data_IF_058074058350
#
_entry.id   IF_058074058350
#
_cell.length_a   1.000
_cell.length_b   1.000
_cell.length_c   1.000
_cell.angle_alpha   90.00
_cell.angle_beta   90.00
_cell.angle_gamma   90.00
#
_symmetry.space_group_name_H-M   'P 1'
#
loop_
_entity.id
_entity.type
_entity.pdbx_description
1 polymer ?
#
# COMPACT_ATOMS: atom_id res chain seq x y z
N UNK A 1 -33.92 11.79 8.39
CA UNK A 1 -33.13 12.45 8.43
C UNK A 1 -31.68 12.94 9.05
N UNK A 2 -31.53 14.09 8.92
CA UNK A 2 -30.13 14.38 9.06
C UNK A 2 -29.07 13.95 10.83
N UNK A 3 -30.07 14.06 11.42
CA UNK A 3 -30.01 13.71 13.06
C UNK A 3 -29.66 12.55 13.30
N UNK A 4 -30.72 11.74 12.44
CA UNK A 4 -30.38 10.15 12.04
C UNK A 4 -29.15 9.37 12.17
N UNK A 5 -28.04 10.14 11.77
CA UNK A 5 -26.93 9.51 11.00
C UNK A 5 -25.52 10.71 12.13
N UNK A 6 -24.88 9.35 12.54
CA UNK A 6 -24.01 9.75 13.75
C UNK A 6 -22.98 10.67 12.87
N UNK A 7 -22.61 9.95 11.88
CA UNK A 7 -21.68 10.63 10.77
C UNK A 7 -21.48 10.64 9.31
N UNK A 8 -21.31 11.82 8.52
CA UNK A 8 -21.38 12.21 7.19
C UNK A 8 -19.91 11.88 6.08
N UNK A 9 -19.96 11.01 5.46
CA UNK A 9 -18.54 10.99 4.80
C UNK A 9 -19.01 11.38 3.62
N UNK A 10 -18.65 12.50 2.87
CA UNK A 10 -18.97 12.14 1.38
C UNK A 10 -17.95 12.78 0.28
N UNK A 11 -17.64 13.06 -1.24
CA UNK A 11 -16.39 13.31 -1.70
C UNK A 11 -16.61 14.99 -1.34
N UNK A 12 -14.79 15.43 -1.07
CA UNK A 12 -14.64 17.06 -1.09
C UNK A 12 -14.61 17.44 -2.23
N UNK A 13 -14.95 18.42 -3.03
CA UNK A 13 -14.93 19.03 -4.11
C UNK A 13 -13.00 19.28 -3.82
N UNK A 14 -12.47 20.27 -4.81
CA UNK A 14 -11.07 21.07 -4.35
C UNK A 14 -11.34 22.43 -3.91
N UNK A 15 -13.07 22.79 -3.95
CA UNK A 15 -13.19 23.84 -3.38
C UNK A 15 -13.80 23.39 -1.93
N UNK A 16 -12.96 24.02 -0.51
CA UNK A 16 -13.41 23.39 0.42
C UNK A 16 -14.50 23.93 0.86
N UNK A 17 -15.04 25.10 0.67
CA UNK A 17 -16.17 25.80 1.04
C UNK A 17 -17.67 25.17 0.36
N UNK A 18 -17.39 24.57 -0.85
CA UNK A 18 -18.34 23.90 -1.38
C UNK A 18 -18.95 22.40 -0.86
N UNK A 19 -17.53 21.98 -0.20
CA UNK A 19 -18.21 20.51 0.53
C UNK A 19 -18.86 21.58 1.79
N UNK A 20 -18.79 22.41 2.38
CA UNK A 20 -19.57 23.07 3.98
C UNK A 20 -20.81 23.73 3.33
N UNK A 21 -20.88 24.22 2.38
CA UNK A 21 -21.93 24.72 1.79
C UNK A 21 -23.41 23.01 1.73
N UNK A 22 -22.50 22.40 0.99
CA UNK A 22 -23.26 21.23 0.67
C UNK A 22 -23.96 20.80 1.88
N UNK A 23 -22.71 20.38 3.27
CA UNK A 23 -23.33 20.61 4.48
C UNK A 23 -24.72 20.74 5.04
N UNK A 24 -24.81 22.43 5.01
CA UNK A 24 -25.22 23.09 5.60
C UNK A 24 -26.86 22.66 4.64
N UNK A 25 -26.64 22.86 3.24
CA UNK A 25 -28.17 22.40 2.32
C UNK A 25 -28.76 20.93 2.59
N UNK A 26 -28.19 19.98 3.03
CA UNK A 26 -27.80 18.82 3.68
C UNK A 26 -28.80 18.65 5.04
N UNK A 27 -28.51 19.99 5.68
CA UNK A 27 -29.32 19.86 7.16
C UNK A 27 -28.37 19.54 7.80
N UNK A 28 -27.15 18.80 7.74
CA UNK A 28 -26.12 18.55 9.15
C UNK A 28 -25.56 19.13 9.90
N UNK A 29 -25.11 18.96 10.94
CA UNK A 29 -24.43 19.46 11.22
C UNK A 29 -22.67 19.14 11.41
N UNK A 30 -22.29 20.62 10.70
CA UNK A 30 -20.67 20.67 10.36
C UNK A 30 -19.88 19.44 11.34
N UNK A 31 -20.21 19.50 12.22
CA UNK A 31 -19.57 18.36 13.65
C UNK A 31 -20.29 17.15 13.37
N UNK A 32 -21.20 17.07 12.90
CA UNK A 32 -21.22 15.60 12.07
C UNK A 32 -20.41 15.15 10.93
N UNK A 33 -19.95 16.03 10.04
CA UNK A 33 -19.68 15.69 8.53
C UNK A 33 -17.65 15.36 8.93
N UNK A 34 -17.35 14.10 8.46
CA UNK A 34 -16.02 14.04 8.54
C UNK A 34 -15.18 14.90 7.46
N UNK A 35 -14.06 15.29 8.42
CA UNK A 35 -12.81 16.03 7.76
C UNK A 35 -12.49 15.59 6.65
N UNK A 36 -12.68 16.37 5.56
CA UNK A 36 -11.43 15.65 4.47
C UNK A 36 -10.24 16.23 3.94
N UNK A 37 -9.83 16.28 4.94
CA UNK A 37 -8.38 16.11 4.88
C UNK A 37 -7.73 16.45 4.29
N UNK A 38 -8.44 17.87 3.49
CA UNK A 38 -7.74 18.61 2.30
C UNK A 38 -6.40 19.58 2.65
N UNK A 39 -6.24 19.80 3.71
CA UNK A 39 -4.75 20.83 4.19
C UNK A 39 -4.24 19.53 4.84
N UNK A 40 -4.23 18.59 5.09
CA UNK A 40 -3.21 17.59 5.47
C UNK A 40 -2.91 16.37 4.75
N UNK A 41 -3.57 15.86 3.41
CA UNK A 41 -3.42 15.02 2.72
C UNK A 41 -3.39 15.73 1.02
N UNK A 42 -4.31 16.44 0.64
CA UNK A 42 -4.71 16.96 -0.58
C UNK A 42 -5.77 16.42 -0.95
N UNK A 43 -6.04 16.65 -2.47
CA UNK A 43 -7.16 15.68 -3.17
C UNK A 43 -6.43 14.56 -3.78
N UNK A 44 -6.53 13.31 -3.06
CA UNK A 44 -6.46 12.13 -3.57
C UNK A 44 -7.39 11.23 -4.40
N UNK A 45 -8.56 12.41 -5.37
CA UNK A 45 -9.40 12.12 -6.37
C UNK A 45 -10.16 10.86 -6.03
N UNK A 46 -10.55 9.76 -6.73
CA UNK A 46 -11.38 8.71 -6.21
C UNK A 46 -11.66 8.12 -4.72
N UNK A 47 -10.18 8.00 -4.32
CA UNK A 47 -10.19 7.63 -3.40
C UNK A 47 -10.25 8.31 -1.93
N UNK A 48 -10.87 9.73 -2.28
CA UNK A 48 -11.17 10.74 -1.21
C UNK A 48 -12.06 10.06 -0.19
N UNK A 49 -12.81 9.90 -0.91
CA UNK A 49 -14.75 9.63 -0.57
C UNK A 49 -14.81 8.34 0.57
N UNK A 50 -13.64 7.24 0.25
CA UNK A 50 -13.55 6.21 0.78
C UNK A 50 -13.03 6.15 2.02
N UNK A 51 -11.54 6.85 1.82
CA UNK A 51 -10.52 7.79 2.75
C UNK A 51 -11.68 8.37 3.91
N UNK A 52 -12.19 9.47 3.67
CA UNK A 52 -13.12 9.80 4.83
C UNK A 52 -14.18 8.72 5.49
N UNK A 53 -14.40 7.87 4.62
CA UNK A 53 -15.03 6.78 5.20
C UNK A 53 -14.28 6.03 5.79
N UNK A 54 -13.13 5.61 5.62
CA UNK A 54 -12.69 5.06 7.03
C UNK A 54 -12.01 5.96 8.14
N UNK A 55 -11.66 6.76 7.78
CA UNK A 55 -11.64 8.20 9.28
C UNK A 55 -13.12 8.17 10.00
N UNK A 56 -14.06 8.04 8.76
CA UNK A 56 -15.48 8.34 9.77
C UNK A 56 -15.48 7.02 10.62
N UNK A 57 -15.43 5.63 10.52
CA UNK A 57 -15.62 4.61 10.82
C UNK A 57 -14.24 4.06 12.37
N UNK A 58 -13.29 4.60 12.56
CA UNK A 58 -12.31 4.60 13.44
C UNK A 58 -12.75 5.67 14.70
N UNK A 59 -14.00 6.23 14.69
CA UNK A 59 -14.22 6.82 15.61
C UNK A 59 -16.03 6.86 15.90
N UNK A 60 -16.51 5.50 15.25
CA UNK A 60 -17.41 5.36 15.11
C UNK A 60 -17.81 4.47 16.40
N UNK A 61 -18.94 4.13 16.81
CA UNK A 61 -19.55 2.85 17.27
C UNK A 61 -21.01 1.69 16.78
N UNK A 62 -20.66 0.68 17.41
CA UNK A 62 -22.13 -0.49 16.96
C UNK A 62 -23.23 0.46 17.30
N UNK A 63 -24.07 0.12 16.39
CA UNK A 63 -25.15 1.32 16.24
C UNK A 63 -25.34 2.07 15.18
N UNK A 64 -24.10 3.11 15.17
CA UNK A 64 -23.87 4.23 14.20
C UNK A 64 -24.04 4.13 13.20
N UNK A 65 -25.07 5.10 12.98
CA UNK A 65 -25.49 5.39 11.09
C UNK A 65 -24.24 6.09 10.55
N UNK A 66 -23.71 5.61 9.42
CA UNK A 66 -23.06 6.71 8.35
C UNK A 66 -23.55 6.77 7.20
N UNK A 67 -23.81 7.84 6.78
CA UNK A 67 -24.09 8.03 5.38
C UNK A 67 -22.60 8.38 4.42
N UNK A 68 -22.74 7.41 3.16
CA UNK A 68 -21.58 7.56 2.54
C UNK A 68 -21.77 8.06 1.30
N UNK A 69 -21.37 8.66 0.53
CA UNK A 69 -21.13 9.17 -0.75
C UNK A 69 -20.05 9.87 -1.88
N UNK A 70 -20.64 8.74 -2.49
CA UNK A 70 -19.01 9.84 -3.43
C UNK A 70 -19.67 10.65 -4.88
N UNK A 71 -19.45 11.30 -5.36
CA UNK A 71 -19.43 12.33 -6.60
C UNK A 71 -18.47 12.49 -7.70
N UNK A 72 -18.84 12.98 -8.68
CA UNK A 72 -18.31 13.32 -9.39
C UNK A 72 -18.87 12.95 -11.31
N UNK A 73 -18.64 11.88 -12.00
CA UNK A 73 -19.48 11.49 -13.53
C UNK A 73 -20.62 10.68 -12.77
N UNK A 74 -21.26 10.85 -12.08
CA UNK A 74 -22.14 10.49 -11.65
C UNK A 74 -22.42 10.69 -10.12
N UNK A 75 -23.01 10.05 -9.25
CA UNK A 75 -23.42 9.94 -7.93
C UNK A 75 -23.91 8.53 -7.01
N UNK A 76 -22.70 8.10 -6.25
CA UNK A 76 -23.44 7.05 -5.42
C UNK A 76 -23.34 7.24 -3.89
N UNK A 77 -24.89 7.10 -3.29
CA UNK A 77 -24.60 7.09 -2.18
C UNK A 77 -25.49 5.78 -1.35
N UNK A 78 -24.75 5.55 0.07
CA UNK A 78 -25.07 4.40 0.85
C UNK A 78 -25.10 4.46 2.45
N UNK A 79 -26.40 4.35 3.03
CA UNK A 79 -26.53 4.49 4.13
C UNK A 79 -25.77 2.97 4.97
N UNK A 80 -25.02 3.56 6.18
CA UNK A 80 -24.13 2.03 6.34
C UNK A 80 -24.69 2.27 8.20
N UNK A 81 -24.53 1.07 8.65
CA UNK A 81 -24.58 0.62 9.74
C UNK A 81 -23.67 -0.06 10.35
N UNK A 82 -23.15 0.73 11.41
CA UNK A 82 -22.04 0.30 12.10
C UNK A 82 -22.38 -1.11 13.14
N UNK A 83 -21.92 -2.03 12.74
CA UNK A 83 -21.90 -3.42 13.28
C UNK A 83 -20.81 -3.78 14.56
N UNK A 84 -20.99 -4.61 15.57
CA UNK A 84 -19.92 -4.87 16.53
C UNK A 84 -18.77 -5.50 16.07
N UNK A 85 -18.62 -6.12 15.23
CA UNK A 85 -17.81 -6.25 14.13
C UNK A 85 -17.01 -4.73 14.08
N UNK A 86 -16.97 -3.93 14.22
CA UNK A 86 -16.05 -2.80 14.18
C UNK A 86 -14.89 -2.75 15.64
N UNK A 87 -15.02 -3.78 16.59
CA UNK A 87 -14.18 -3.53 17.53
C UNK A 87 -13.08 -4.51 17.41
N UNK A 88 -13.44 -5.69 16.63
CA UNK A 88 -12.57 -6.95 16.03
C UNK A 88 -11.39 -5.48 14.84
N UNK A 89 -11.72 -4.61 14.54
CA UNK A 89 -10.81 -4.23 13.49
C UNK A 89 -10.07 -2.25 14.09
N UNK A 90 -10.84 -2.07 15.24
CA UNK A 90 -10.34 -1.02 15.49
C UNK A 90 -8.68 -0.49 16.26
N UNK A 91 -8.07 -1.65 16.05
CA UNK A 91 -6.58 -1.53 16.20
C UNK A 91 -5.96 -1.54 14.77
N UNK A 92 -6.58 -1.61 13.75
CA UNK A 92 -5.51 -1.77 12.20
C UNK A 92 -5.23 -0.07 12.56
N UNK A 93 -4.21 -0.17 11.43
CA UNK A 93 -3.69 1.17 10.84
C UNK A 93 -4.78 1.72 9.88
N UNK A 94 -5.35 2.45 10.53
CA UNK A 94 -6.44 3.42 9.87
C UNK A 94 -5.78 4.80 9.09
N UNK A 95 -6.63 5.76 8.69
CA UNK A 95 -5.84 7.09 8.22
C UNK A 95 -5.43 7.54 9.43
N UNK A 96 -6.14 7.97 10.62
CA UNK A 96 -5.13 8.86 11.32
C UNK A 96 -3.43 8.61 11.47
N UNK A 97 -3.70 6.72 11.77
CA UNK A 97 -1.91 6.16 11.67
C UNK A 97 -1.23 6.31 10.59
N UNK A 98 -1.75 6.41 9.65
CA UNK A 98 -1.00 6.69 8.42
C UNK A 98 -0.48 7.98 8.10
N UNK A 99 -1.52 9.11 8.77
CA UNK A 99 -0.96 10.27 8.65
C UNK A 99 -0.20 10.89 9.70
N UNK A 100 -0.14 10.24 10.85
CA UNK A 100 0.58 10.30 11.40
C UNK A 100 2.38 9.98 11.41
N UNK A 101 2.42 8.45 10.69
CA UNK A 101 3.62 7.89 10.52
C UNK A 101 4.47 8.79 8.90
N UNK A 102 3.94 9.99 8.34
CA UNK A 102 4.06 10.23 7.49
C UNK A 102 5.80 11.19 7.62
N UNK A 103 6.27 10.94 6.39
CA UNK A 103 7.56 12.14 6.54
C UNK A 103 7.21 13.27 5.56
N UNK A 104 8.18 14.18 6.51
CA UNK A 104 7.76 15.61 5.64
C UNK A 104 8.91 15.50 4.55
N UNK A 105 8.74 15.54 3.06
CA UNK A 105 9.95 15.82 2.09
C UNK A 105 10.44 17.28 2.00
N UNK A 106 11.34 17.69 2.77
CA UNK A 106 11.84 18.93 2.58
C UNK A 106 12.61 19.33 1.65
N UNK A 107 13.13 18.83 0.62
CA UNK A 107 13.45 19.48 -0.34
C UNK A 107 12.09 19.57 -1.69
N UNK A 108 12.23 20.81 -2.14
CA UNK A 108 11.43 20.75 -3.14
C UNK A 108 11.43 19.93 -4.55
N UNK A 109 13.04 19.94 -4.69
CA UNK A 109 13.25 19.23 -6.08
C UNK A 109 12.93 17.74 -5.71
N UNK A 110 13.22 16.81 -4.67
CA UNK A 110 12.90 15.80 -4.38
C UNK A 110 11.65 15.37 -4.34
N UNK A 111 10.22 16.33 -4.33
CA UNK A 111 9.38 16.71 -4.34
C UNK A 111 8.41 16.75 -6.17
N UNK A 112 9.54 17.61 -6.94
CA UNK A 112 9.30 17.83 -8.26
C UNK A 112 9.76 16.57 -8.94
N UNK A 113 10.77 16.29 -8.37
CA UNK A 113 11.32 14.35 -9.27
C UNK A 113 10.53 13.54 -8.85
N UNK A 114 9.96 13.14 -7.47
CA UNK A 114 8.93 12.12 -7.24
C UNK A 114 7.71 11.74 -8.40
N UNK A 115 7.58 13.30 -8.29
CA UNK A 115 6.07 13.62 -9.10
C UNK A 115 6.08 13.81 -10.66
N UNK A 116 7.22 13.38 -10.99
CA UNK A 116 7.93 13.52 -12.56
C UNK A 116 7.13 15.02 -12.80
N UNK A 117 7.34 16.20 -12.06
CA UNK A 117 7.05 17.67 -12.71
C UNK A 117 7.95 18.24 -13.61
N UNK A 118 9.52 17.29 -13.63
CA UNK A 118 10.60 18.09 -14.14
C UNK A 118 10.79 16.84 -14.88
N UNK A 119 11.66 17.14 -16.45
CA UNK A 119 12.30 16.05 -17.24
C UNK A 119 13.13 15.94 -16.62
N UNK A 120 13.73 14.09 -16.65
CA UNK A 120 15.10 13.93 -15.86
C UNK A 120 16.22 13.34 -17.15
N UNK A 121 16.94 13.69 -17.18
CA UNK A 121 18.01 12.80 -18.04
C UNK A 121 17.49 11.40 -18.16
N UNK A 122 17.76 10.44 -18.61
CA UNK A 122 17.32 8.68 -18.73
C UNK A 122 18.59 8.35 -18.55
N UNK A 123 19.01 7.27 -17.72
CA UNK A 123 20.38 6.23 -17.56
C UNK A 123 20.53 6.10 -19.07
N UNK A 124 21.96 5.83 -19.15
CA UNK A 124 22.13 4.98 -20.58
C UNK A 124 22.29 3.34 -20.19
N UNK A 125 20.67 3.39 -20.21
CA UNK A 125 20.81 1.56 -20.26
C UNK A 125 19.85 1.26 -21.23
N UNK A 126 20.01 0.11 -21.86
CA UNK A 126 18.73 -0.49 -22.68
C UNK A 126 17.36 -0.12 -22.38
N UNK A 127 16.05 -0.09 -22.89
CA UNK A 127 15.19 0.25 -22.18
C UNK A 127 14.72 -1.21 -21.66
N UNK A 128 13.77 -1.08 -20.69
CA UNK A 128 13.42 -2.52 -20.26
C UNK A 128 12.58 -2.86 -20.89
N UNK A 129 12.46 -4.26 -21.10
CA UNK A 129 11.37 -5.40 -21.81
C UNK A 129 10.03 -4.69 -21.30
N UNK A 130 9.29 -4.43 -21.88
CA UNK A 130 7.62 -4.17 -21.91
C UNK A 130 7.00 -5.66 -21.11
N UNK A 131 6.48 -5.00 -19.73
CA UNK A 131 5.80 -5.92 -18.89
C UNK A 131 4.96 -6.87 -19.41
N UNK A 132 5.15 -8.80 -19.43
CA UNK A 132 4.28 -9.53 -20.19
C UNK A 132 2.82 -9.57 -18.87
N UNK A 133 1.58 -9.11 -19.93
CA UNK A 133 0.55 -9.28 -19.27
C UNK A 133 0.17 -10.97 -18.91
N UNK A 134 0.48 -11.31 -19.68
CA UNK A 134 -0.09 -12.73 -20.04
C UNK A 134 1.20 -13.80 -18.68
N UNK A 135 2.14 -13.00 -18.66
CA UNK A 135 3.05 -13.96 -17.24
C UNK A 135 2.50 -13.30 -16.48
N UNK A 136 1.90 -11.91 -16.06
CA UNK A 136 2.03 -11.16 -14.73
C UNK A 136 0.17 -12.22 -14.59
N UNK A 137 -0.61 -12.39 -15.11
CA UNK A 137 -2.08 -12.64 -15.25
C UNK A 137 -1.55 -14.49 -14.85
N UNK A 138 -0.76 -15.27 -15.08
CA UNK A 138 -0.33 -16.56 -14.47
C UNK A 138 0.14 -16.67 -12.93
N UNK A 139 1.16 -15.73 -12.52
CA UNK A 139 2.01 -15.35 -11.42
C UNK A 139 1.38 -14.24 -10.93
N UNK A 140 -0.11 -13.74 -10.82
CA UNK A 140 -0.48 -12.77 -10.02
C UNK A 140 -0.81 -12.89 -8.82
N UNK A 141 -0.84 -14.03 -8.46
CA UNK A 141 -1.00 -14.70 -7.12
C UNK A 141 0.47 -14.00 -5.95
N UNK A 142 1.68 -14.62 -6.27
CA UNK A 142 3.00 -14.25 -6.32
C UNK A 142 3.26 -12.75 -6.26
N UNK A 143 2.99 -12.12 -7.07
CA UNK A 143 3.27 -10.72 -7.34
C UNK A 143 2.04 -10.07 -7.07
N UNK A 144 0.81 -9.75 -6.45
CA UNK A 144 0.03 -9.14 -6.31
C UNK A 144 -0.49 -9.43 -5.07
N UNK A 145 -0.30 -10.60 -4.38
CA UNK A 145 -0.28 -10.90 -3.18
C UNK A 145 0.40 -11.51 -2.37
N UNK A 146 1.57 -11.54 -2.58
CA UNK A 146 3.18 -11.68 -2.48
C UNK A 146 2.96 -13.63 -1.39
N UNK A 147 2.22 -14.39 -2.59
CA UNK A 147 2.09 -15.68 -1.83
C UNK A 147 3.51 -16.52 -2.85
N UNK A 148 4.17 -17.31 -2.03
CA UNK A 148 4.82 -18.30 -2.08
C UNK A 148 4.64 -19.90 -1.71
N UNK A 149 5.31 -20.91 -1.40
CA UNK A 149 4.61 -22.07 -1.48
C UNK A 149 5.46 -22.28 0.05
N UNK A 150 4.88 -23.70 0.67
CA UNK A 150 5.17 -24.23 2.24
C UNK A 150 5.37 -25.76 2.16
N UNK A 151 6.37 -25.89 1.86
CA UNK A 151 6.47 -27.58 1.30
C UNK A 151 5.76 -28.43 2.73
N UNK A 152 4.88 -29.10 2.24
CA UNK A 152 4.41 -30.33 2.74
C UNK A 152 4.77 -31.53 3.74
N UNK A 153 5.98 -31.55 3.45
CA UNK A 153 6.96 -32.63 3.89
C UNK A 153 7.78 -32.31 5.36
N UNK A 154 8.52 -31.47 4.71
CA UNK A 154 9.61 -30.93 5.64
C UNK A 154 8.84 -29.20 6.13
N UNK A 155 7.84 -28.72 5.80
CA UNK A 155 7.25 -27.44 6.27
C UNK A 155 8.27 -26.10 6.24
N UNK A 156 9.23 -26.30 5.22
CA UNK A 156 10.09 -25.07 4.84
C UNK A 156 9.29 -24.44 4.37
N UNK A 157 8.55 -22.79 4.01
CA UNK A 157 8.40 -21.98 3.48
C UNK A 157 9.32 -21.50 2.85
N UNK A 158 9.02 -21.23 1.01
CA UNK A 158 9.79 -20.94 -0.07
C UNK A 158 9.25 -19.76 -0.38
N UNK A 159 10.24 -18.45 -0.65
CA UNK A 159 9.66 -17.68 -1.39
C UNK A 159 11.08 -17.50 -2.44
N UNK A 160 10.51 -17.28 -3.74
CA UNK A 160 11.47 -17.24 -4.96
C UNK A 160 10.61 -16.05 -5.72
N UNK A 161 11.34 -14.83 -5.79
CA UNK A 161 10.71 -13.45 -5.96
C UNK A 161 10.96 -13.80 -7.40
N UNK A 162 10.16 -13.44 -8.57
CA UNK A 162 10.25 -13.39 -9.75
C UNK A 162 11.80 -12.42 -10.62
N UNK A 163 12.28 -12.81 -10.96
CA UNK A 163 13.66 -12.31 -11.66
C UNK A 163 13.36 -10.50 -12.57
N UNK A 164 11.80 -10.39 -12.49
CA UNK A 164 11.59 -9.47 -13.49
C UNK A 164 9.77 -9.60 -12.87
N UNK A 165 9.06 -8.52 -13.94
CA UNK A 165 7.70 -8.35 -13.51
C UNK A 165 7.29 -9.82 -14.95
N UNK A 166 7.96 -10.52 -15.02
CA UNK A 166 7.55 -11.60 -15.95
C UNK A 166 7.17 -13.30 -15.33
N UNK A 167 7.45 -13.16 -14.03
CA UNK A 167 7.27 -14.32 -13.03
C UNK A 167 8.56 -15.06 -12.87
N UNK A 168 7.94 -16.20 -11.71
CA UNK A 168 8.84 -17.15 -11.85
C UNK A 168 7.26 -18.11 -11.28
N UNK A 169 7.36 -19.65 -12.08
CA UNK A 169 6.32 -20.39 -11.38
C UNK A 169 7.21 -21.11 -10.34
N UNK A 170 6.05 -21.33 -9.01
CA UNK A 170 5.96 -21.56 -7.92
C UNK A 170 7.32 -22.51 -7.95
N UNK A 171 7.80 -22.69 -7.12
CA UNK A 171 8.56 -23.55 -6.68
C UNK A 171 8.63 -25.10 -6.85
N UNK A 172 8.81 -25.86 -7.78
CA UNK A 172 8.45 -27.48 -7.74
C UNK A 172 8.74 -28.23 -7.07
N UNK A 173 10.18 -28.10 -6.42
CA UNK A 173 10.87 -28.94 -5.95
C UNK A 173 11.41 -28.06 -4.58
N UNK A 174 11.83 -28.55 -3.77
CA UNK A 174 11.44 -27.98 -2.44
C UNK A 174 13.17 -27.96 -1.92
N UNK A 175 14.05 -26.83 -1.37
CA UNK A 175 15.45 -26.46 -1.74
C UNK A 175 16.10 -27.46 -0.63
N UNK A 176 15.08 -27.87 0.40
CA UNK A 176 15.55 -28.74 1.65
C UNK A 176 15.40 -30.64 1.48
N UNK A 177 13.93 -30.64 1.24
CA UNK A 177 13.94 -32.23 0.98
C UNK A 177 13.44 -32.59 -0.18
N UNK A 178 13.96 -31.54 -0.89
CA UNK A 178 13.64 -32.75 -2.64
C UNK A 178 12.28 -33.15 -3.25
N UNK A 179 11.24 -32.68 -2.09
CA UNK A 179 9.91 -33.60 -2.18
C UNK A 179 9.33 -32.57 -3.94
N UNK A 180 8.40 -33.06 -4.64
CA UNK A 180 8.25 -32.30 -5.78
C UNK A 180 6.67 -32.16 -5.95
N UNK A 181 6.33 -31.34 -6.42
CA UNK A 181 4.91 -30.63 -6.32
C UNK A 181 4.07 -30.59 -5.04
N UNK A 182 4.56 -30.99 -3.97
CA UNK A 182 4.38 -31.45 -2.61
C UNK A 182 4.00 -30.15 -1.78
N UNK A 183 3.31 -29.21 -2.03
CA UNK A 183 3.33 -28.03 -1.84
C UNK A 183 2.25 -26.83 -1.30
N UNK A 184 2.23 -26.37 -0.59
CA UNK A 184 0.52 -25.65 -0.46
C UNK A 184 0.81 -24.06 -0.40
N UNK A 185 0.44 -23.21 -0.57
CA UNK A 185 0.28 -21.82 -0.52
C UNK A 185 0.46 -21.26 0.58
N UNK A 186 1.63 -20.26 0.84
CA UNK A 186 1.96 -19.28 1.57
C UNK A 186 1.69 -17.80 1.73
N UNK A 187 1.33 -17.22 2.32
CA UNK A 187 1.20 -15.70 2.28
C UNK A 187 2.40 -14.93 2.77
N UNK A 188 3.02 -14.59 2.36
CA UNK A 188 3.93 -13.48 3.32
C UNK A 188 3.36 -12.01 2.77
N UNK A 189 2.71 -11.47 2.52
CA UNK A 189 1.99 -10.48 2.98
C UNK A 189 1.97 -9.64 3.99
N UNK A 190 0.99 -10.91 5.00
CA UNK A 190 0.75 -9.73 6.47
C UNK A 190 2.04 -10.35 7.17
N UNK A 191 3.23 -10.49 7.15
CA UNK A 191 3.94 -11.54 7.93
C UNK A 191 4.89 -10.13 8.28
N UNK A 192 5.61 -9.98 9.91
CA UNK A 192 6.63 -9.66 10.32
C UNK A 192 7.75 -9.79 9.91
N UNK A 193 8.37 -8.92 9.48
CA UNK A 193 10.03 -9.66 8.44
C UNK A 193 11.07 -8.82 9.56
N UNK A 194 12.72 -9.10 9.42
CA UNK A 194 13.87 -8.79 9.54
C UNK A 194 14.34 -8.28 8.92
N UNK A 195 15.21 -7.48 8.76
CA UNK A 195 16.59 -7.42 7.77
C UNK A 195 17.86 -8.44 8.09
N UNK A 196 17.82 -9.33 7.26
CA UNK A 196 18.91 -10.37 7.38
C UNK A 196 20.43 -9.54 6.84
N UNK A 197 20.43 -8.80 5.52
CA UNK A 197 21.40 -8.65 5.14
C UNK A 197 20.96 -6.92 4.33
N UNK A 198 21.56 -6.19 4.13
CA UNK A 198 21.30 -5.14 3.16
C UNK A 198 22.26 -4.36 2.39
N UNK A 199 22.71 -3.61 1.19
CA UNK A 199 23.37 -3.29 0.10
C UNK A 199 22.75 -1.41 -0.27
N UNK A 200 23.32 -0.53 -0.26
CA UNK A 200 23.37 0.15 -0.93
C UNK A 200 23.99 0.63 -2.47
N UNK A 201 22.83 1.00 -3.39
CA UNK A 201 23.83 0.87 -4.38
C UNK A 201 23.53 2.29 -4.64
N UNK A 202 24.16 3.21 -4.89
CA UNK A 202 24.29 4.82 -5.28
C UNK A 202 24.42 5.04 -6.84
N UNK A 203 24.58 3.70 -7.53
CA UNK A 203 24.97 4.08 -9.18
C UNK A 203 23.28 3.12 -9.61
N UNK A 204 22.35 2.52 -9.34
CA UNK A 204 20.99 2.21 -9.36
C UNK A 204 20.06 3.26 -9.76
N UNK A 205 19.78 3.47 -11.29
CA UNK A 205 18.85 4.39 -11.41
C UNK A 205 17.07 4.40 -10.21
N UNK A 206 16.90 5.86 -9.64
CA UNK A 206 16.02 5.34 -8.87
C UNK A 206 15.48 6.66 -8.63
N UNK A 207 14.18 7.56 -8.35
CA UNK A 207 13.96 8.21 -7.89
C UNK A 207 14.23 8.97 -6.77
N UNK A 208 14.45 8.11 -5.78
CA UNK A 208 15.27 8.18 -4.81
C UNK A 208 16.18 7.33 -4.00
N UNK A 209 17.47 8.02 -4.40
CA UNK A 209 19.05 7.51 -4.06
C UNK A 209 19.29 7.74 -2.40
N UNK A 210 20.12 6.38 -2.87
CA UNK A 210 20.49 5.63 -2.82
C UNK A 210 19.55 4.62 -3.05
N UNK A 211 19.84 3.25 -3.71
CA UNK A 211 18.50 2.19 -3.66
C UNK A 211 19.09 1.12 -2.80
N UNK A 212 18.23 1.07 -1.78
CA UNK A 212 18.63 -0.19 -0.86
C UNK A 212 18.05 -1.62 -0.63
N UNK A 213 19.21 -1.98 -1.29
CA UNK A 213 18.66 -3.72 -1.53
C UNK A 213 18.81 -4.73 -0.48
N UNK A 214 17.46 -5.08 0.20
CA UNK A 214 17.84 -5.72 1.41
C UNK A 214 17.27 -7.16 0.76
N UNK A 215 18.14 -8.45 1.93
CA UNK A 215 17.45 -9.57 2.47
C UNK A 215 16.85 -9.63 3.33
N UNK A 216 15.55 -10.01 3.24
CA UNK A 216 14.55 -9.88 4.66
C UNK A 216 13.91 -11.91 4.97
N UNK A 217 13.84 -11.69 6.44
CA UNK A 217 13.58 -12.68 7.12
C UNK A 217 12.13 -13.00 7.32
N UNK A 218 11.39 -13.69 6.71
CA UNK A 218 10.05 -13.67 7.77
C UNK A 218 9.81 -14.13 9.05
N UNK A 219 8.92 -14.23 9.67
CA UNK A 219 8.40 -14.95 10.90
C UNK A 219 7.77 -15.75 10.55
N UNK A 220 7.82 -16.85 10.93
CA UNK A 220 7.47 -18.19 10.12
C UNK A 220 8.00 -18.70 9.41
N UNK A 221 9.22 -18.43 9.34
CA UNK A 221 10.38 -18.65 7.90
C UNK A 221 9.91 -17.97 6.69
N UNK A 222 10.96 -18.64 5.61
CA UNK A 222 10.99 -17.91 4.23
C UNK A 222 12.02 -16.86 4.10
N UNK A 223 12.92 -16.76 3.36
CA UNK A 223 13.90 -15.46 2.81
C UNK A 223 13.37 -14.93 1.55
N UNK A 224 13.32 -13.77 1.17
CA UNK A 224 13.62 -12.74 -0.13
C UNK A 224 13.89 -11.67 0.00
N UNK A 225 14.14 -11.74 -1.23
CA UNK A 225 15.21 -10.18 -1.38
C UNK A 225 13.84 -8.76 -2.10
N UNK A 226 13.80 -8.25 -1.34
CA UNK A 226 12.90 -6.55 -1.71
C UNK A 226 13.88 -5.46 -1.71
N UNK A 227 13.47 -4.39 -2.37
CA UNK A 227 14.03 -2.77 -1.95
C UNK A 227 13.24 -2.44 -0.84
N UNK A 228 13.88 -1.62 0.03
CA UNK A 228 14.00 -0.77 1.31
C UNK A 228 13.38 0.03 0.51
N UNK A 229 12.46 0.91 1.53
CA UNK A 229 11.67 1.98 0.93
C UNK A 229 11.59 2.94 2.22
N UNK A 230 11.23 4.63 2.50
CA UNK A 230 10.45 4.93 3.38
C UNK A 230 11.32 5.32 4.64
N UNK A 231 12.70 5.18 4.29
CA UNK A 231 14.01 5.12 5.08
C UNK A 231 15.13 6.12 4.93
N UNK A 232 15.69 6.09 5.69
CA UNK A 232 16.89 7.35 5.99
C UNK A 232 18.20 5.96 5.65
N UNK A 233 19.17 6.04 5.12
CA UNK A 233 20.36 5.31 4.71
C UNK A 233 21.06 4.99 5.60
N UNK A 234 21.05 6.41 6.14
CA UNK A 234 22.37 6.04 7.67
C UNK A 234 22.09 5.11 8.74
N UNK A 235 20.30 5.07 8.63
CA UNK A 235 19.99 4.46 9.75
C UNK A 235 19.28 3.36 9.61
N UNK A 236 19.69 2.52 8.55
CA UNK A 236 19.54 1.33 8.10
C UNK A 236 20.19 0.10 8.93
N UNK A 237 20.30 -1.01 9.47
CA UNK A 237 20.91 -1.95 10.05
C UNK A 237 20.40 -2.97 9.85
N UNK A 238 21.23 -3.99 10.19
CA UNK A 238 20.95 -5.59 10.02
C UNK A 238 19.99 -5.69 11.35
N UNK A 239 18.90 -6.94 11.35
CA UNK A 239 18.22 -7.31 12.38
C UNK A 239 17.00 -5.82 12.52
N UNK A 240 17.10 -5.23 11.77
CA UNK A 240 15.87 -3.95 11.86
C UNK A 240 14.76 -4.87 11.51
N UNK A 241 13.36 -4.69 12.27
CA UNK A 241 12.14 -4.65 12.07
C UNK A 241 11.36 -4.16 10.60
N UNK A 242 11.01 -5.29 9.70
CA UNK A 242 10.30 -4.13 8.28
C UNK A 242 8.67 -4.94 8.19
N UNK A 243 8.02 -4.34 7.30
CA UNK A 243 6.92 -4.93 6.81
C UNK A 243 7.14 -4.41 5.70
N UNK A 244 5.98 -5.41 4.84
CA UNK A 244 5.96 -5.15 3.75
C UNK A 244 4.71 -4.35 3.17
N UNK A 245 5.05 -3.75 2.11
CA UNK A 245 4.02 -2.67 1.36
C UNK A 245 4.13 -2.57 0.21
N UNK A 246 3.14 -2.87 -0.42
CA UNK A 246 2.51 -2.74 -2.02
C UNK A 246 2.93 -1.55 -2.93
N UNK A 247 3.67 -1.26 -3.64
CA UNK A 247 4.00 0.09 -4.38
C UNK A 247 3.73 -0.49 -5.71
N UNK A 248 3.46 1.11 -6.36
CA UNK A 248 3.45 1.11 -8.26
C UNK A 248 5.46 0.77 -8.03
N UNK A 249 5.90 -0.08 -9.17
CA UNK A 249 7.11 -0.34 -9.58
C UNK A 249 7.10 1.35 -10.40
N UNK A 250 6.31 1.17 -12.10
CA UNK A 250 6.28 2.04 -12.76
C UNK A 250 5.05 1.28 -13.63
N UNK A 251 5.13 2.69 -14.77
CA UNK A 251 4.16 2.81 -16.11
C UNK A 251 4.68 2.54 -17.08
N UNK A 252 4.40 1.42 -17.83
CA UNK A 252 4.63 1.12 -19.03
C UNK A 252 3.56 0.97 -20.11
N UNK A 253 3.56 1.06 -21.23
CA UNK A 253 2.50 0.86 -22.25
C UNK A 253 0.92 0.81 -22.37
N UNK A 254 0.63 1.37 -21.16
CA UNK A 254 -0.79 1.70 -20.31
C UNK A 254 -1.06 0.81 -19.44
N UNK A 255 0.09 -0.12 -18.81
CA UNK A 255 -0.21 -1.27 -17.73
C UNK A 255 0.42 -0.73 -16.49
N UNK A 256 -0.27 -0.52 -15.54
CA UNK A 256 0.87 -0.28 -13.81
C UNK A 256 1.12 -1.25 -13.58
N UNK A 257 2.19 -1.41 -13.56
CA UNK A 257 2.83 -2.31 -12.54
C UNK A 257 3.32 -1.91 -11.23
N UNK A 258 2.90 -3.73 -10.34
CA UNK A 258 2.66 -2.98 -9.00
C UNK A 258 3.93 -4.32 -8.39
N UNK A 259 4.35 -4.15 -7.75
CA UNK A 259 5.42 -5.35 -6.55
C UNK A 259 5.23 -4.76 -4.92
N UNK A 260 5.93 -5.75 -4.25
CA UNK A 260 5.93 -5.54 -2.90
C UNK A 260 7.28 -4.99 -2.64
N UNK A 261 7.42 -3.89 -2.05
CA UNK A 261 8.92 -3.80 -1.07
C UNK A 261 8.60 -3.73 0.35
N UNK A 262 9.86 -3.71 0.93
CA UNK A 262 10.09 -3.67 2.21
C UNK A 262 10.07 -1.88 2.75
N UNK A 263 9.89 -2.00 4.39
CA UNK A 263 10.13 -0.89 4.78
C UNK A 263 10.32 -0.65 6.32
N UNK A 264 10.64 0.04 6.82
CA UNK A 264 10.66 -0.25 8.34
C UNK A 264 8.52 0.03 8.58
N UNK A 265 9.14 -0.95 10.40
CA UNK A 265 7.56 -0.76 10.72
C UNK A 265 7.50 0.88 11.18
N UNK A 266 6.27 1.56 10.62
CA UNK A 266 5.92 2.43 10.89
C UNK A 266 5.37 2.40 12.60
N UNK A 267 6.37 3.20 13.44
CA UNK A 267 5.50 4.11 14.76
C UNK A 267 4.49 5.09 14.37
#
# INVERSE_FOLDING_TARGET
KAGDFAKAGYYAPLVVRAHIRLTRKLGFDPAQVQDPMFMTLGNTGTALAIMMLVAALEEAKAGDKVLFASYGNGADAFVLEVTEAIEKVRDRRGIKAHLASKRMVTNYETYLRWRNLIPLEPAQRPELAPASISALRRSRKEILALYGVKCKKCGTPEYRAPASAGGRTPSRVCVICQAKDEFEDYKFADKKAKIFNFTHDNLATTPDPPVTNTIIDFEGGGRGMFDFTDRDPDKVEVGMPAEMTFRKIFFDRGVHNYYWKARPIRV
#
